data_IF_672669621442
#
_entry.id   IF_672669621442
#
_cell.length_a   1.000
_cell.length_b   1.000
_cell.length_c   1.000
_cell.angle_alpha   90.00
_cell.angle_beta   90.00
_cell.angle_gamma   90.00
#
_symmetry.space_group_name_H-M   'P 1'
#
loop_
_entity.id
_entity.type
_entity.pdbx_description
1 polymer ?
#
# COMPACT_ATOMS: atom_id res chain seq x y z
N UNK A 1 -53.75 28.85 52.13
CA UNK A 1 -52.53 28.71 52.13
C UNK A 1 -51.75 28.17 50.98
N UNK A 2 -50.81 28.63 50.53
CA UNK A 2 -50.08 28.18 49.04
C UNK A 2 -48.90 26.98 49.21
N UNK A 3 -49.57 25.70 48.40
CA UNK A 3 -48.65 25.21 48.38
C UNK A 3 -47.73 25.16 46.54
N UNK A 4 -46.51 25.28 45.95
CA UNK A 4 -46.43 25.51 45.53
C UNK A 4 -45.82 23.78 44.89
N UNK A 5 -46.32 23.05 43.94
CA UNK A 5 -45.79 21.87 43.97
C UNK A 5 -44.89 22.41 42.53
N UNK A 6 -43.17 22.11 43.20
CA UNK A 6 -42.01 22.21 42.48
C UNK A 6 -42.02 20.63 41.29
N UNK A 7 -42.10 20.74 40.19
CA UNK A 7 -41.75 19.99 39.54
C UNK A 7 -40.50 19.52 39.37
N UNK A 8 -40.39 17.93 39.77
CA UNK A 8 -38.44 17.93 39.50
C UNK A 8 -38.20 17.34 38.14
N UNK A 9 -37.97 18.19 37.17
CA UNK A 9 -37.41 17.55 35.88
C UNK A 9 -36.55 16.36 36.55
N UNK A 10 -36.74 14.99 35.98
CA UNK A 10 -35.80 14.09 36.24
C UNK A 10 -34.87 13.66 34.44
N UNK A 11 -33.64 14.51 34.57
CA UNK A 11 -33.09 14.42 33.19
C UNK A 11 -32.75 12.82 33.50
N UNK A 12 -33.27 12.18 32.83
CA UNK A 12 -32.69 10.68 32.33
C UNK A 12 -31.51 10.78 31.71
N UNK A 13 -30.00 11.44 31.91
CA UNK A 13 -28.92 10.76 30.98
C UNK A 13 -29.18 8.92 30.42
N UNK A 14 -29.55 9.18 29.05
CA UNK A 14 -29.52 7.76 28.36
C UNK A 14 -27.76 7.48 27.91
N UNK A 15 -27.13 7.01 28.86
CA UNK A 15 -26.27 6.63 28.93
C UNK A 15 -25.72 5.61 27.81
N UNK A 16 -25.81 6.13 26.38
CA UNK A 16 -25.29 4.60 25.04
C UNK A 16 -24.32 5.24 25.30
N UNK A 17 -24.21 3.59 25.59
CA UNK A 17 -23.19 2.74 25.75
C UNK A 17 -22.28 2.45 24.22
N UNK A 18 -21.64 3.48 24.16
CA UNK A 18 -20.38 3.15 23.07
C UNK A 18 -19.47 2.04 23.48
N UNK A 19 -20.03 0.37 23.20
CA UNK A 19 -18.44 -0.51 23.30
C UNK A 19 -17.98 -0.19 22.35
N UNK A 20 -16.71 0.17 23.21
CA UNK A 20 -15.17 0.46 22.61
C UNK A 20 -14.60 -0.60 22.49
N UNK A 21 -14.10 -0.98 21.22
CA UNK A 21 -13.66 -2.21 20.81
C UNK A 21 -12.54 -2.70 21.96
N UNK A 22 -12.58 -3.50 23.34
CA UNK A 22 -11.73 -4.21 23.90
C UNK A 22 -10.54 -4.27 23.13
N UNK A 23 -9.70 -3.22 24.36
CA UNK A 23 -8.28 -3.20 23.79
C UNK A 23 -7.66 -4.20 23.35
N UNK A 24 -7.08 -4.20 21.81
CA UNK A 24 -6.09 -4.00 21.44
C UNK A 24 -4.69 -3.64 22.16
N UNK A 25 -3.74 -3.93 22.44
CA UNK A 25 -2.58 -3.33 23.51
C UNK A 25 -1.83 -2.70 22.30
N UNK A 26 -1.72 -1.37 22.81
CA UNK A 26 -0.61 -0.24 21.95
C UNK A 26 0.54 -1.02 21.83
N UNK A 27 0.69 -2.06 21.07
CA UNK A 27 1.98 -2.89 21.08
C UNK A 27 1.83 -2.65 19.24
N UNK A 28 1.58 -1.95 18.75
CA UNK A 28 1.89 -1.87 17.19
C UNK A 28 3.02 -2.91 16.71
N UNK A 29 3.12 -3.98 16.44
CA UNK A 29 4.39 -4.52 16.00
C UNK A 29 4.57 -4.12 14.82
N UNK A 30 5.32 -2.69 14.46
CA UNK A 30 5.73 -2.07 13.80
C UNK A 30 6.23 -3.08 12.38
N UNK A 31 6.28 -4.08 12.61
CA UNK A 31 6.84 -5.18 11.84
C UNK A 31 5.67 -6.38 11.02
N UNK A 32 5.46 -6.53 10.12
CA UNK A 32 4.25 -7.48 9.82
C UNK A 32 5.20 -8.12 8.62
N UNK A 33 5.08 -9.52 8.41
CA UNK A 33 5.04 -10.37 7.07
C UNK A 33 4.14 -10.69 6.96
N UNK A 34 4.12 -10.76 5.30
CA UNK A 34 3.01 -11.29 4.57
C UNK A 34 3.77 -12.33 3.83
N UNK A 35 2.80 -13.95 3.93
CA UNK A 35 3.41 -14.71 2.74
C UNK A 35 2.71 -14.91 1.33
N UNK A 36 2.41 -15.32 0.52
CA UNK A 36 2.13 -15.67 -0.69
C UNK A 36 1.80 -16.60 -0.62
N UNK A 37 0.47 -17.68 -0.95
CA UNK A 37 -0.05 -18.80 -0.80
C UNK A 37 0.79 -19.47 -1.29
N UNK A 38 1.47 -20.18 -2.11
CA UNK A 38 2.54 -21.66 -2.29
C UNK A 38 3.76 -21.66 -1.48
N UNK A 39 4.28 -20.37 -1.12
CA UNK A 39 5.07 -19.79 -0.25
C UNK A 39 4.93 -20.25 1.22
N UNK A 40 3.45 -19.93 1.71
CA UNK A 40 3.13 -20.53 2.72
C UNK A 40 2.67 -21.49 3.41
N UNK A 41 2.16 -22.59 1.93
CA UNK A 41 2.17 -23.93 2.39
C UNK A 41 3.12 -24.98 2.19
N UNK A 42 4.43 -24.38 2.48
CA UNK A 42 5.22 -24.80 1.74
C UNK A 42 6.83 -24.80 2.96
N UNK A 43 6.83 -25.47 3.74
CA UNK A 43 7.75 -25.32 5.01
C UNK A 43 9.13 -24.89 4.33
N UNK A 44 9.61 -25.23 3.38
CA UNK A 44 11.23 -25.05 2.65
C UNK A 44 10.64 -23.85 1.77
N UNK A 45 10.17 -23.22 1.32
CA UNK A 45 9.63 -22.00 0.37
C UNK A 45 9.48 -21.38 1.98
N UNK A 46 9.08 -21.43 2.68
CA UNK A 46 9.02 -20.44 3.75
C UNK A 46 10.44 -20.08 4.69
N UNK A 47 10.84 -21.37 4.94
CA UNK A 47 12.43 -21.13 5.20
C UNK A 47 13.12 -19.84 4.33
N UNK A 48 13.45 -20.15 3.47
CA UNK A 48 13.89 -19.69 2.02
C UNK A 48 13.66 -18.13 2.48
N UNK A 49 12.17 -17.56 2.56
CA UNK A 49 12.21 -16.16 2.63
C UNK A 49 12.32 -15.94 4.21
N UNK A 50 11.92 -16.62 5.03
CA UNK A 50 12.65 -16.00 6.69
C UNK A 50 14.36 -15.72 6.44
N UNK A 51 15.16 -16.77 5.79
CA UNK A 51 16.32 -16.55 5.94
C UNK A 51 16.70 -15.12 5.53
N UNK A 52 15.64 -14.79 4.54
CA UNK A 52 16.26 -13.54 3.66
C UNK A 52 15.64 -12.02 4.57
N UNK A 53 14.84 -12.64 4.74
CA UNK A 53 13.68 -11.53 5.73
C UNK A 53 14.68 -10.96 6.70
N UNK A 54 15.49 -12.41 7.69
CA UNK A 54 16.04 -12.36 8.97
C UNK A 54 17.49 -11.57 8.38
N UNK A 55 18.03 -11.84 7.64
CA UNK A 55 19.16 -11.62 7.21
C UNK A 55 18.98 -9.81 6.76
N UNK A 56 18.13 -9.21 5.80
CA UNK A 56 17.95 -8.38 4.77
C UNK A 56 17.64 -7.15 5.94
N UNK A 57 16.61 -7.84 7.07
CA UNK A 57 15.75 -7.15 7.96
C UNK A 57 16.36 -6.83 9.59
N UNK A 58 17.48 -7.26 9.53
CA UNK A 58 17.92 -8.11 10.85
C UNK A 58 17.33 -8.14 11.87
N UNK A 59 15.93 -8.88 11.70
CA UNK A 59 15.29 -9.10 12.54
C UNK A 59 15.10 -10.67 12.62
N UNK A 60 14.15 -11.17 13.90
CA UNK A 60 13.85 -12.43 14.19
C UNK A 60 12.42 -12.39 13.92
N UNK A 61 11.97 -13.22 12.34
CA UNK A 61 10.90 -13.83 11.83
C UNK A 61 9.70 -14.36 12.75
N UNK A 62 10.67 -14.89 13.59
CA UNK A 62 9.57 -15.49 14.79
C UNK A 62 8.84 -14.95 15.40
N UNK A 63 8.97 -14.07 15.80
CA UNK A 63 8.35 -13.27 17.04
C UNK A 63 7.47 -12.19 16.36
N UNK A 64 7.26 -12.09 14.72
CA UNK A 64 6.35 -11.24 13.86
C UNK A 64 5.50 -11.68 13.77
N UNK A 65 4.67 -10.90 13.26
CA UNK A 65 3.11 -11.47 13.19
C UNK A 65 3.23 -11.90 11.52
N UNK A 66 2.06 -12.63 11.08
CA UNK A 66 2.62 -12.99 9.92
C UNK A 66 0.80 -12.99 9.13
N UNK A 67 0.71 -12.86 7.43
CA UNK A 67 -0.70 -12.74 7.03
C UNK A 67 -0.03 -14.21 5.87
N UNK A 68 -1.50 -14.08 5.43
CA UNK A 68 -1.43 -14.76 3.98
C UNK A 68 -1.85 -13.93 3.04
N UNK A 69 -1.16 -14.20 1.70
CA UNK A 69 -1.57 -13.75 0.66
C UNK A 69 -2.12 -14.17 -0.32
N UNK A 70 -3.41 -14.65 -0.70
CA UNK A 70 -4.22 -15.89 -1.25
C UNK A 70 -4.34 -15.24 -2.63
N UNK A 71 -4.59 -16.26 -3.50
CA UNK A 71 -5.06 -16.23 -4.84
C UNK A 71 -6.38 -15.39 -5.15
N UNK A 72 -6.81 -15.86 -4.26
CA UNK A 72 -8.21 -14.72 -4.15
C UNK A 72 -8.04 -13.12 -4.36
N UNK A 73 -6.91 -12.76 -3.32
CA UNK A 73 -6.45 -11.90 -3.09
C UNK A 73 -5.90 -10.82 -4.16
N UNK A 74 -4.97 -12.03 -4.76
CA UNK A 74 -4.17 -11.08 -6.15
C UNK A 74 -4.80 -11.41 -7.28
N UNK A 75 -6.48 -12.33 -7.34
CA UNK A 75 -7.19 -12.49 -8.22
C UNK A 75 -8.31 -11.25 -8.47
N UNK A 76 -8.34 -10.38 -6.61
CA UNK A 76 -9.79 -9.30 -6.95
C UNK A 76 -9.25 -8.19 -8.38
N UNK A 77 -8.08 -8.16 -8.06
CA UNK A 77 -7.60 -7.00 -8.90
C UNK A 77 -6.62 -7.60 -10.07
N UNK A 78 -5.90 -8.41 -10.20
CA UNK A 78 -5.07 -8.91 -11.25
C UNK A 78 -6.36 -9.05 -13.00
N UNK A 79 -7.05 -9.94 -12.21
CA UNK A 79 -8.49 -10.27 -13.44
C UNK A 79 -9.11 -9.31 -13.81
N UNK A 80 -9.65 -7.91 -13.35
CA UNK A 80 -9.87 -6.80 -13.57
C UNK A 80 -8.81 -5.85 -14.52
N UNK A 81 -7.73 -6.11 -14.25
CA UNK A 81 -6.43 -5.39 -15.16
C UNK A 81 -6.24 -5.84 -16.55
N UNK A 82 -5.55 -7.35 -16.26
CA UNK A 82 -4.53 -8.30 -17.32
C UNK A 82 -5.56 -9.12 -18.08
N UNK A 83 -6.56 -9.70 -17.26
CA UNK A 83 -7.09 -10.67 -17.66
C UNK A 83 -6.74 -11.97 -16.85
N UNK A 84 -5.08 -12.18 -16.47
CA UNK A 84 -4.71 -13.42 -15.96
C UNK A 84 -5.44 -13.03 -14.38
N UNK A 85 -5.42 -14.56 -14.31
CA UNK A 85 -6.39 -15.76 -13.31
C UNK A 85 -4.81 -15.99 -12.77
N UNK A 86 -4.73 -15.96 -11.03
CA UNK A 86 -3.65 -17.14 -10.71
C UNK A 86 -4.37 -17.94 -9.87
N UNK A 87 -3.84 -19.35 -10.01
CA UNK A 87 -4.18 -20.41 -9.20
C UNK A 87 -3.70 -20.02 -7.46
N UNK A 88 -3.60 -21.12 -6.55
CA UNK A 88 -3.15 -21.07 -5.38
C UNK A 88 -1.62 -21.57 -5.06
N UNK A 89 -1.06 -22.03 -6.46
CA UNK A 89 -0.04 -22.77 -6.48
C UNK A 89 1.13 -21.45 -7.39
N UNK A 90 0.16 -20.64 -7.37
CA UNK A 90 1.33 -19.71 -8.19
C UNK A 90 1.34 -17.75 -7.86
N UNK A 91 0.96 -18.12 -6.13
CA UNK A 91 1.61 -17.02 -5.47
C UNK A 91 2.73 -17.32 -4.55
N UNK A 92 3.69 -16.57 -5.09
CA UNK A 92 5.18 -16.56 -4.75
C UNK A 92 5.34 -15.65 -3.16
N UNK A 93 5.64 -14.55 -4.55
CA UNK A 93 6.29 -13.35 -3.77
C UNK A 93 6.05 -12.71 -2.29
N UNK A 94 6.69 -12.82 -1.56
CA UNK A 94 5.97 -12.16 0.16
C UNK A 94 6.82 -10.98 0.48
N UNK A 95 6.52 -10.50 1.14
CA UNK A 95 6.69 -9.25 2.19
C UNK A 95 7.49 -8.89 3.41
N UNK A 96 7.71 -8.20 3.59
CA UNK A 96 8.13 -7.64 5.48
C UNK A 96 8.30 -6.14 5.52
N UNK A 97 7.23 -5.47 5.85
CA UNK A 97 7.11 -4.48 6.19
C UNK A 97 7.53 -3.72 7.40
N UNK A 98 8.18 -2.93 7.45
CA UNK A 98 8.88 -2.44 8.79
C UNK A 98 8.96 -1.27 9.07
N UNK A 99 7.31 -0.58 9.95
CA UNK A 99 7.38 0.86 10.05
C UNK A 99 7.84 2.03 10.95
N UNK A 100 8.77 0.98 11.62
CA UNK A 100 9.82 1.95 12.52
C UNK A 100 10.55 2.11 12.10
N UNK A 101 11.04 1.80 10.53
CA UNK A 101 12.09 3.30 10.00
C UNK A 101 11.26 4.13 9.45
N UNK A 102 12.40 5.55 9.96
CA UNK A 102 12.18 7.13 9.71
C UNK A 102 12.17 7.66 8.23
N UNK A 103 11.28 8.32 8.02
CA UNK A 103 11.83 8.95 6.35
C UNK A 103 10.81 8.40 5.60
N UNK A 104 11.14 8.92 4.20
CA UNK A 104 10.77 8.21 3.21
C UNK A 104 10.62 6.47 2.64
N UNK A 105 9.24 6.33 2.26
CA UNK A 105 9.41 4.71 2.43
C UNK A 105 10.35 4.09 1.23
N UNK A 106 10.86 3.25 1.95
CA UNK A 106 12.01 2.03 1.09
C UNK A 106 11.49 1.12 0.93
N UNK A 107 12.17 0.71 -0.07
CA UNK A 107 11.60 -1.12 -0.74
C UNK A 107 13.55 -1.97 -1.08
N UNK A 108 13.54 -2.68 -0.72
CA UNK A 108 14.59 -3.89 -0.49
C UNK A 108 14.22 -4.97 -1.07
N UNK A 109 14.59 -5.11 -2.52
CA UNK A 109 14.02 -6.16 -3.25
C UNK A 109 15.25 -7.25 -3.31
N UNK A 110 14.55 -8.63 -3.66
CA UNK A 110 15.49 -9.67 -4.03
C UNK A 110 15.55 -9.65 -4.98
N UNK A 111 16.77 -9.05 -6.11
CA UNK A 111 16.93 -8.98 -7.67
C UNK A 111 17.37 -10.41 -8.15
N UNK A 112 17.32 -11.41 -7.04
CA UNK A 112 17.67 -12.68 -7.78
C UNK A 112 16.49 -13.60 -7.91
N UNK A 113 15.49 -13.42 -7.17
CA UNK A 113 14.49 -13.95 -7.36
C UNK A 113 13.26 -12.80 -7.84
N UNK A 114 13.19 -11.86 -8.07
CA UNK A 114 12.19 -11.05 -8.38
C UNK A 114 12.72 -10.78 -9.80
N UNK A 115 12.24 -10.28 -10.74
CA UNK A 115 12.41 -10.08 -11.85
C UNK A 115 12.10 -9.50 -12.79
N UNK A 116 11.21 -8.74 -12.44
CA UNK A 116 10.15 -7.67 -13.15
C UNK A 116 9.71 -6.38 -12.14
N UNK A 117 8.99 -6.88 -11.43
CA UNK A 117 9.02 -5.45 -10.59
C UNK A 117 9.98 -5.44 -9.69
N UNK A 118 10.76 -3.77 -9.80
CA UNK A 118 12.01 -3.32 -9.50
C UNK A 118 11.33 -2.21 -8.29
N UNK A 119 12.52 -1.70 -6.95
CA UNK A 119 12.49 -1.44 -5.75
C UNK A 119 11.57 0.34 -6.52
N UNK A 120 11.73 0.70 -7.53
CA UNK A 120 11.35 2.21 -7.81
C UNK A 120 9.90 1.84 -8.13
N UNK A 121 9.29 0.86 -8.83
CA UNK A 121 8.20 0.43 -9.10
C UNK A 121 7.59 0.31 -7.84
N UNK A 122 7.48 -0.60 -6.89
CA UNK A 122 6.81 -0.85 -5.82
C UNK A 122 6.93 0.43 -4.91
N UNK A 123 7.85 1.56 -4.88
CA UNK A 123 7.85 3.04 -4.13
C UNK A 123 6.31 3.57 -5.00
N UNK A 124 6.90 3.78 -6.56
CA UNK A 124 5.82 4.28 -7.13
C UNK A 124 4.53 4.23 -6.57
N UNK A 125 4.16 3.09 -6.94
CA UNK A 125 2.85 2.21 -7.14
C UNK A 125 2.37 2.88 -5.24
N UNK A 126 3.46 2.17 -4.24
CA UNK A 126 2.89 2.05 -2.80
C UNK A 126 3.10 4.02 -2.16
N UNK A 127 3.64 5.45 -3.31
CA UNK A 127 3.30 6.61 -3.08
C UNK A 127 1.46 6.49 -3.68
N UNK A 128 1.02 6.32 -5.05
CA UNK A 128 -0.26 6.06 -5.34
C UNK A 128 -0.79 6.00 -4.39
N UNK A 129 -0.87 4.78 -3.45
CA UNK A 129 -1.92 4.45 -2.58
C UNK A 129 -1.76 4.87 -0.94
N UNK A 130 -1.11 5.98 -1.02
CA UNK A 130 -0.34 7.34 -0.24
C UNK A 130 0.38 6.61 1.19
N UNK A 131 1.08 5.49 0.68
CA UNK A 131 1.64 4.73 1.63
C UNK A 131 3.61 5.58 1.29
N UNK A 132 3.88 6.10 2.17
CA UNK A 132 5.21 7.41 1.64
C UNK A 132 5.89 6.93 3.32
N UNK A 133 6.15 6.27 4.07
CA UNK A 133 6.32 5.56 5.01
C UNK A 133 6.98 4.36 5.33
N UNK A 134 7.90 3.68 5.80
CA UNK A 134 8.63 2.69 6.37
C UNK A 134 9.40 2.19 5.39
N UNK A 135 9.54 0.87 5.41
CA UNK A 135 10.67 0.22 4.49
C UNK A 135 9.92 -1.41 4.12
N UNK A 136 10.05 -1.54 3.35
CA UNK A 136 9.17 -3.15 2.52
C UNK A 136 10.56 -3.69 1.71
N UNK A 137 10.60 -5.24 2.33
CA UNK A 137 11.74 -6.03 1.82
C UNK A 137 10.86 -7.12 1.01
N UNK A 138 10.81 -7.59 0.00
CA UNK A 138 10.33 -8.08 -0.77
C UNK A 138 11.22 -9.02 -1.23
N UNK A 139 10.88 -10.86 -1.51
CA UNK A 139 11.57 -11.60 -2.12
C UNK A 139 10.52 -12.69 -2.58
N UNK A 140 11.09 -13.67 -2.94
CA UNK A 140 10.11 -15.30 -3.31
C UNK A 140 11.22 -16.14 -3.39
N UNK A 141 10.59 -17.53 -2.90
CA UNK A 141 11.33 -18.63 -2.83
C UNK A 141 12.10 -19.17 -4.06
N UNK A 142 11.51 -18.83 -4.64
CA UNK A 142 11.70 -18.98 -6.34
C UNK A 142 11.30 -18.16 -7.64
N UNK A 143 12.02 -17.82 -8.89
CA UNK A 143 11.88 -16.51 -9.21
C UNK A 143 9.92 -16.26 -9.77
N UNK A 144 10.54 -15.50 -9.39
CA UNK A 144 8.75 -15.04 -9.53
C UNK A 144 8.63 -13.25 -10.19
N UNK A 145 7.76 -12.70 -10.51
CA UNK A 145 7.32 -11.36 -11.49
C UNK A 145 7.52 -10.69 -10.17
N UNK A 146 6.95 -10.74 -9.03
CA UNK A 146 6.95 -9.64 -7.66
C UNK A 146 5.18 -9.46 -7.50
N UNK A 147 4.33 -9.34 -8.54
CA UNK A 147 3.06 -8.60 -7.85
C UNK A 147 1.88 -8.93 -6.98
N UNK A 148 2.08 -10.25 -6.58
CA UNK A 148 1.61 -10.63 -5.21
C UNK A 148 2.47 -9.79 -3.83
N UNK A 149 3.77 -9.01 -4.01
CA UNK A 149 4.40 -8.83 -2.71
C UNK A 149 3.48 -7.40 -2.91
N UNK A 150 3.24 -6.38 -4.15
CA UNK A 150 2.42 -5.18 -3.70
C UNK A 150 1.11 -5.39 -2.83
N UNK A 151 0.24 -6.45 -2.69
CA UNK A 151 -1.19 -6.45 -2.27
C UNK A 151 -0.19 -7.05 -0.87
N UNK A 152 0.79 -7.79 -0.69
CA UNK A 152 1.84 -7.89 0.41
C UNK A 152 1.86 -7.27 1.56
N UNK A 153 2.63 -5.82 0.93
CA UNK A 153 2.75 -4.57 1.46
C UNK A 153 1.80 -3.68 1.92
N UNK A 154 0.91 -3.74 1.12
CA UNK A 154 -1.00 -3.13 1.26
C UNK A 154 -1.12 -3.44 2.59
N UNK A 155 -1.39 -4.75 2.49
CA UNK A 155 -2.22 -5.83 3.72
C UNK A 155 -1.07 -5.85 5.33
N UNK A 156 -0.20 -5.87 5.10
CA UNK A 156 1.03 -5.36 6.47
C UNK A 156 1.21 -4.03 6.78
N UNK A 157 0.65 -3.11 5.25
CA UNK A 157 0.79 -1.75 6.17
C UNK A 157 -1.13 -1.66 6.31
N UNK A 158 -2.16 -1.60 6.04
CA UNK A 158 -3.16 -2.14 7.09
C UNK A 158 -3.45 -2.48 8.33
N UNK A 159 -2.80 -3.84 8.27
CA UNK A 159 -2.33 -4.54 9.44
C UNK A 159 -1.83 -3.33 10.66
N UNK A 160 -0.75 -3.13 10.63
CA UNK A 160 0.40 -2.40 11.30
C UNK A 160 -0.35 -0.99 11.96
N UNK A 161 -1.24 -0.31 10.67
CA UNK A 161 -1.47 1.22 10.94
C UNK A 161 -2.85 0.96 11.84
N UNK A 162 -3.62 -0.23 11.34
CA UNK A 162 -4.82 -0.25 11.59
C UNK A 162 -5.87 0.50 10.91
N UNK A 163 -5.39 0.92 9.99
CA UNK A 163 -6.23 1.63 9.11
C UNK A 163 -6.55 0.91 7.53
N UNK A 164 -7.45 0.67 7.30
CA UNK A 164 -7.64 0.38 5.82
C UNK A 164 -7.63 1.26 4.94
N UNK A 165 -6.62 0.40 4.03
CA UNK A 165 -6.53 1.79 2.51
C UNK A 165 -8.07 1.44 1.84
N UNK A 166 -8.39 2.31 1.05
CA UNK A 166 -9.85 2.28 -0.16
C UNK A 166 -9.84 1.71 -1.18
N UNK A 167 -10.55 0.71 -1.42
CA UNK A 167 -10.25 -0.69 -2.45
C UNK A 167 -10.08 0.20 -3.41
N UNK A 168 -10.52 1.23 -3.78
CA UNK A 168 -10.32 2.02 -4.77
C UNK A 168 -8.60 2.64 -5.44
N UNK A 169 -8.31 2.80 -4.04
CA UNK A 169 -6.96 3.07 -4.23
C UNK A 169 -5.88 1.64 -4.24
N UNK A 170 -6.10 1.05 -3.29
CA UNK A 170 -5.56 -0.70 -3.80
C UNK A 170 -5.63 -1.00 -5.21
N UNK A 171 -7.14 -0.67 -5.58
CA UNK A 171 -6.96 -0.69 -6.62
C UNK A 171 -5.91 -0.14 -8.37
N UNK A 172 -5.98 0.91 -7.66
CA UNK A 172 -5.86 2.00 -8.72
C UNK A 172 -3.71 1.59 -8.77
N UNK A 173 -3.39 1.15 -7.43
CA UNK A 173 -1.97 0.96 -7.15
C UNK A 173 -1.24 0.11 -7.87
N UNK A 174 -2.40 -0.61 -7.86
CA UNK A 174 -2.22 -2.39 -8.34
C UNK A 174 -2.24 -2.32 -10.30
N UNK A 175 -3.23 -1.48 -10.35
CA UNK A 175 -3.48 -1.06 -12.04
C UNK A 175 -1.88 -0.69 -12.66
N UNK A 176 -1.27 0.14 -11.73
CA UNK A 176 -0.06 0.68 -11.96
C UNK A 176 1.31 -0.34 -11.97
N UNK A 177 1.51 -1.28 -11.01
CA UNK A 177 2.11 -2.26 -11.05
C UNK A 177 1.92 -3.29 -12.13
N UNK A 178 0.96 -3.67 -12.61
CA UNK A 178 0.25 -4.78 -13.34
C UNK A 178 0.71 -4.33 -14.77
N UNK A 179 0.32 -3.06 -14.73
CA UNK A 179 0.40 -2.43 -16.06
C UNK A 179 1.82 -1.93 -16.79
N UNK A 180 2.62 -1.85 -15.53
CA UNK A 180 4.22 -0.96 -16.24
C UNK A 180 4.69 -2.90 -16.04
N UNK A 181 4.54 -3.54 -15.26
CA UNK A 181 5.10 -5.10 -14.99
C UNK A 181 5.12 -5.60 -16.90
N UNK A 182 3.88 -5.71 -17.05
CA UNK A 182 3.24 -5.89 -18.56
C UNK A 182 4.37 -5.37 -19.47
N UNK A 183 3.94 -3.78 -19.44
CA UNK A 183 4.82 -3.08 -20.37
C UNK A 183 6.73 -3.38 -20.21
N UNK A 184 6.95 -3.72 -18.88
CA UNK A 184 8.69 -4.45 -19.12
C UNK A 184 8.60 -5.73 -19.84
N UNK A 185 7.49 -6.37 -20.07
CA UNK A 185 7.99 -8.12 -20.35
C UNK A 185 7.60 -7.37 -21.57
N UNK A 186 6.87 -6.87 -22.48
CA UNK A 186 6.61 -6.81 -23.33
C UNK A 186 6.72 -6.02 -24.80
N UNK A 187 7.36 -4.75 -24.10
CA UNK A 187 8.04 -3.44 -25.17
C UNK A 187 9.55 -3.47 -24.57
N UNK A 188 10.61 -3.00 -25.05
CA UNK A 188 11.92 -2.75 -25.51
C UNK A 188 12.01 -1.39 -24.28
N UNK A 189 11.66 -1.41 -23.33
CA UNK A 189 11.94 -0.56 -22.55
C UNK A 189 12.22 -1.23 -20.96
N UNK A 190 13.70 -0.10 -20.34
CA UNK A 190 13.89 -0.66 -19.10
C UNK A 190 12.65 -0.40 -17.96
N UNK A 191 12.82 -1.03 -16.90
CA UNK A 191 12.44 -0.79 -16.10
C UNK A 191 12.31 0.65 -15.03
N UNK A 192 13.45 0.74 -15.05
CA UNK A 192 14.01 2.61 -14.78
C UNK A 192 13.36 3.81 -15.65
N UNK A 193 13.49 3.47 -16.88
CA UNK A 193 13.45 4.22 -17.67
C UNK A 193 11.83 4.49 -17.79
N UNK A 194 10.79 3.07 -17.83
CA UNK A 194 9.24 3.46 -17.36
C UNK A 194 8.87 3.55 -16.23
N UNK A 195 9.08 3.93 -15.18
CA UNK A 195 9.02 3.93 -13.90
C UNK A 195 8.98 5.61 -13.88
N UNK A 196 10.64 6.16 -14.14
CA UNK A 196 10.26 7.55 -14.44
C UNK A 196 9.73 8.11 -15.16
N UNK A 197 9.08 7.45 -16.62
CA UNK A 197 8.32 8.27 -17.21
C UNK A 197 6.81 8.65 -16.60
N UNK A 198 6.58 7.12 -15.87
CA UNK A 198 5.62 7.14 -14.81
C UNK A 198 4.66 7.98 -14.12
N UNK A 199 6.09 8.27 -13.42
CA UNK A 199 6.39 9.60 -12.31
C UNK A 199 6.33 11.33 -12.48
N UNK A 200 7.23 11.43 -13.59
CA UNK A 200 7.11 12.22 -14.32
C UNK A 200 5.94 12.44 -15.25
N UNK A 201 5.08 11.61 -15.71
CA UNK A 201 3.53 12.00 -15.72
C UNK A 201 2.51 12.26 -15.17
N UNK A 202 2.53 11.23 -13.87
CA UNK A 202 1.94 11.52 -12.98
C UNK A 202 2.04 12.88 -12.49
N UNK A 203 3.37 12.99 -12.50
CA UNK A 203 3.60 14.71 -11.77
C UNK A 203 3.09 15.56 -12.48
N UNK A 204 2.91 15.78 -13.76
CA UNK A 204 2.34 16.77 -14.40
C UNK A 204 0.53 16.91 -14.91
N UNK A 205 -0.03 15.09 -14.46
CA UNK A 205 -1.09 14.84 -14.86
C UNK A 205 -2.10 15.50 -13.22
N UNK A 206 -1.31 15.43 -12.46
CA UNK A 206 -1.97 15.81 -11.03
C UNK A 206 -1.74 17.48 -10.52
N UNK A 207 -0.78 18.17 -11.24
CA UNK A 207 -0.26 19.57 -11.22
C UNK A 207 -1.71 20.44 -12.09
N UNK A 208 -1.57 20.08 -12.99
CA UNK A 208 -2.91 20.57 -13.79
C UNK A 208 -3.57 19.61 -13.48
N UNK A 209 -3.78 18.96 -12.56
CA UNK A 209 -5.60 18.34 -12.44
C UNK A 209 -6.04 17.69 -13.37
N UNK A 210 -5.16 17.31 -14.63
CA UNK A 210 -5.98 16.40 -15.98
C UNK A 210 -6.77 15.33 -15.72
N UNK A 211 -7.92 15.32 -16.27
CA UNK A 211 -8.54 14.21 -15.85
C UNK A 211 -9.06 13.33 -17.44
N UNK A 212 -8.81 14.34 -18.59
CA UNK A 212 -9.06 13.89 -20.23
C UNK A 212 -8.36 12.76 -20.58
N UNK A 213 -8.73 11.47 -20.24
CA UNK A 213 -8.11 10.13 -21.30
C UNK A 213 -7.05 10.83 -22.44
N UNK A 214 -7.42 11.18 -23.18
CA UNK A 214 -6.37 11.60 -24.45
C UNK A 214 -5.39 12.65 -24.20
N UNK A 215 -6.05 13.31 -23.35
CA UNK A 215 -4.68 14.72 -22.91
C UNK A 215 -3.33 13.69 -22.18
N UNK A 216 -3.90 13.25 -21.48
CA UNK A 216 -3.21 12.00 -20.49
C UNK A 216 -2.12 11.30 -21.85
N UNK A 217 -2.92 10.46 -22.51
CA UNK A 217 -2.05 9.93 -24.14
C UNK A 217 -1.46 10.99 -24.59
N UNK A 218 -1.68 12.21 -24.73
CA UNK A 218 -0.39 13.03 -25.41
C UNK A 218 0.76 13.29 -24.63
N UNK A 219 0.49 13.56 -23.70
CA UNK A 219 0.94 13.56 -22.59
C UNK A 219 1.85 12.60 -22.87
N UNK A 220 1.94 11.34 -22.20
CA UNK A 220 2.84 10.26 -22.25
C UNK A 220 3.40 9.99 -23.89
N UNK A 221 2.68 10.56 -24.96
CA UNK A 221 3.25 10.40 -26.11
C UNK A 221 4.75 10.99 -25.82
N UNK A 222 4.27 12.71 -25.49
CA UNK A 222 5.56 13.79 -25.80
C UNK A 222 6.67 13.13 -24.56
N UNK A 223 6.01 12.71 -23.52
CA UNK A 223 7.38 11.99 -23.11
C UNK A 223 8.21 10.59 -23.68
N UNK A 224 7.59 9.93 -24.06
CA UNK A 224 8.06 9.07 -24.71
C UNK A 224 9.01 9.57 -26.40
N UNK A 225 8.59 10.48 -26.91
CA UNK A 225 9.47 10.92 -27.88
C UNK A 225 10.47 11.69 -27.26
N UNK A 226 10.31 12.84 -25.90
CA UNK A 226 11.62 13.49 -25.79
C UNK A 226 12.79 12.55 -24.89
N UNK A 227 12.44 11.50 -24.75
CA UNK A 227 13.33 10.61 -23.76
C UNK A 227 13.55 9.50 -25.07
N UNK A 228 13.74 9.37 -25.78
CA UNK A 228 13.67 8.54 -26.66
C UNK A 228 13.12 6.44 -26.42
N UNK A 229 12.12 7.00 -25.73
CA UNK A 229 11.19 5.56 -24.96
C UNK A 229 10.42 5.46 -26.00
N UNK A 230 10.80 3.66 -26.46
CA UNK A 230 9.58 2.95 -27.11
C UNK A 230 8.67 2.31 -26.78
N UNK A 231 7.44 2.90 -26.90
CA UNK A 231 6.01 1.84 -26.60
C UNK A 231 5.59 2.03 -27.14
N UNK A 232 4.60 0.62 -27.15
CA UNK A 232 3.72 0.83 -28.05
C UNK A 232 2.48 1.52 -28.31
N UNK A 233 1.67 1.73 -29.31
CA UNK A 233 0.20 2.50 -28.82
C UNK A 233 -0.78 1.99 -28.09
N UNK A 234 -0.55 0.66 -27.89
CA UNK A 234 -1.35 -0.08 -26.66
C UNK A 234 -0.95 -0.05 -25.45
N UNK A 235 0.86 0.30 -25.16
CA UNK A 235 1.15 0.47 -23.75
C UNK A 235 1.29 1.99 -23.35
N UNK A 236 1.04 2.78 -24.60
CA UNK A 236 0.51 4.40 -24.10
C UNK A 236 -0.66 4.83 -23.15
N UNK A 237 -1.76 4.23 -23.83
CA UNK A 237 -3.55 3.45 -23.62
C UNK A 237 -3.23 3.03 -22.24
N UNK A 238 -2.62 2.30 -22.08
CA UNK A 238 -2.82 1.20 -21.05
C UNK A 238 -2.28 2.57 -19.64
N UNK A 239 -0.96 2.82 -20.15
CA UNK A 239 -0.39 4.04 -18.80
C UNK A 239 -1.47 5.03 -19.01
N UNK A 240 -2.05 5.81 -19.88
CA UNK A 240 -3.09 6.65 -19.65
C UNK A 240 -4.21 6.40 -18.78
N UNK A 241 -4.67 4.66 -18.84
CA UNK A 241 -5.96 4.64 -18.14
C UNK A 241 -5.30 4.19 -16.68
N UNK A 242 -4.42 4.04 -16.58
CA UNK A 242 -3.72 3.35 -15.35
C UNK A 242 -3.47 4.59 -14.04
N UNK A 243 -2.57 5.52 -15.43
CA UNK A 243 -2.47 7.08 -14.03
C UNK A 243 -3.73 8.09 -14.45
N UNK A 244 -4.90 8.03 -15.37
CA UNK A 244 -6.10 8.55 -14.76
C UNK A 244 -6.69 7.55 -13.52
N UNK A 245 -6.94 6.28 -13.56
CA UNK A 245 -6.77 5.79 -12.27
C UNK A 245 -6.53 6.35 -11.15
N UNK A 246 -4.96 6.47 -11.01
CA UNK A 246 -4.42 7.23 -9.74
C UNK A 246 -5.06 8.77 -9.34
N UNK A 247 -4.97 9.51 -10.86
CA UNK A 247 -5.68 10.71 -10.55
C UNK A 247 -6.82 11.01 -9.99
N UNK A 248 -7.82 9.99 -10.40
CA UNK A 248 -8.80 9.53 -9.98
C UNK A 248 -9.24 9.62 -8.58
N UNK A 249 -8.51 8.65 -7.98
CA UNK A 249 -8.47 8.54 -6.54
C UNK A 249 -7.76 9.28 -5.51
N UNK A 250 -7.62 10.52 -5.63
CA UNK A 250 -6.06 11.61 -5.17
C UNK A 250 -7.26 11.82 -4.02
N UNK A 251 -8.35 11.98 -3.92
CA UNK A 251 -9.05 12.79 -2.34
C UNK A 251 -9.22 11.21 -1.70
N UNK A 252 -9.14 10.08 -2.23
CA UNK A 252 -9.51 9.05 -1.38
C UNK A 252 -7.70 8.95 -0.59
N UNK A 253 -7.15 9.09 -1.40
CA UNK A 253 -5.56 8.87 -0.91
C UNK A 253 -5.38 9.88 0.20
N UNK A 254 -5.62 11.09 0.01
CA UNK A 254 -5.46 12.49 1.03
C UNK A 254 -6.20 11.90 2.13
N UNK A 255 -6.88 11.28 2.65
CA UNK A 255 -8.19 10.96 3.57
C UNK A 255 -7.68 10.15 4.32
N UNK A 256 -7.43 9.15 3.19
CA UNK A 256 -5.97 7.79 3.83
C UNK A 256 -4.69 8.24 4.35
N UNK A 257 -4.43 9.25 3.71
CA UNK A 257 -2.97 9.72 4.63
C UNK A 257 -3.25 10.70 5.85
N UNK A 258 -4.10 11.19 5.55
CA UNK A 258 -4.31 11.78 6.58
C UNK A 258 -4.59 11.08 8.08
N UNK A 259 -5.63 10.20 7.78
CA UNK A 259 -5.66 9.26 8.84
C UNK A 259 -4.43 8.72 9.56
N UNK A 260 -3.32 8.00 9.11
CA UNK A 260 -2.24 7.50 9.06
C UNK A 260 -1.73 8.38 9.66
N UNK A 261 -1.56 9.60 9.34
CA UNK A 261 -0.61 10.46 10.36
C UNK A 261 -1.34 10.93 11.34
N UNK A 262 -2.54 10.83 11.38
CA UNK A 262 -3.08 11.17 12.94
C UNK A 262 -2.55 10.02 13.70
N UNK A 263 -2.51 8.54 13.59
CA UNK A 263 -2.11 7.66 14.17
C UNK A 263 -0.64 7.47 14.36
N UNK A 264 0.20 7.43 13.32
CA UNK A 264 1.87 7.44 13.24
C UNK A 264 2.12 8.72 14.09
N UNK A 265 1.65 10.10 13.68
CA UNK A 265 1.86 11.15 14.59
C UNK A 265 1.61 11.16 16.24
N UNK A 266 0.64 10.71 16.42
CA UNK A 266 0.29 10.54 17.78
C UNK A 266 1.03 9.87 18.77
N UNK A 267 1.33 8.88 18.01
CA UNK A 267 2.44 7.94 19.01
C UNK A 267 3.75 8.49 19.31
N UNK A 268 4.08 9.74 18.74
CA UNK A 268 5.29 10.51 18.72
C UNK A 268 4.43 11.61 20.42
N UNK A 269 3.58 11.26 20.62
CA UNK A 269 2.73 12.42 21.74
C UNK A 269 2.79 11.91 22.47
N UNK A 270 3.35 12.04 24.21
CA UNK A 270 2.92 11.49 25.57
C UNK A 270 2.14 11.22 25.65
N UNK A 271 1.25 9.71 26.07
CA UNK A 271 -0.18 9.50 26.72
C UNK A 271 -0.10 9.34 28.03
N UNK A 272 0.76 10.36 28.57
CA UNK A 272 0.41 10.52 30.11
C UNK A 272 -0.58 11.30 30.11
N UNK A 273 -1.31 11.66 31.41
CA UNK A 273 -2.50 12.25 31.96
C UNK A 273 -1.99 13.79 31.82
N UNK A 274 -0.54 14.04 32.28
CA UNK A 274 -0.35 15.61 31.55
C UNK A 274 -0.25 15.95 30.79
N UNK A 275 -0.06 15.21 29.36
CA UNK A 275 -0.63 15.38 28.05
C UNK A 275 -1.74 15.62 27.75
N UNK A 276 -2.50 14.82 28.34
CA UNK A 276 -4.41 15.22 27.93
C UNK A 276 -4.74 16.73 29.13
N UNK A 277 -4.38 16.93 30.19
CA UNK A 277 -4.94 17.95 30.68
C UNK A 277 -4.02 19.14 30.36
N UNK A 278 -2.92 19.03 29.85
CA UNK A 278 -2.73 20.42 28.94
C UNK A 278 -3.32 20.85 27.80
N UNK A 279 -3.97 19.78 27.20
CA UNK A 279 -5.01 20.39 25.92
C UNK A 279 -6.45 20.50 26.31
N UNK A 280 -6.74 20.18 27.59
CA UNK A 280 -7.86 21.22 27.85
C UNK A 280 -7.57 22.39 28.39
N UNK A 281 -6.88 22.72 28.88
CA UNK A 281 -6.78 23.95 29.77
C UNK A 281 -6.44 23.84 31.17
N UNK A 282 -6.83 22.18 31.75
CA UNK A 282 -7.24 21.71 33.02
C UNK A 282 -5.95 21.46 33.62
#
# INVERSE_FOLDING_TARGET
MRKSLIGIILLSIVIIGIALPIGFSAQSDAKVITYGETTYNNANYKSIVDNFFNQQAKVDVKNIDSKLITASDVNKISSSITGKTYGSDQIFSCALVDLSEQGNIKVTVDKSKITTITADMYISALKSAGITHGHAYVTSPISATGESALAGIMNSYEAATNVQIPDTVKQAANEEIYTESEIVQNDNVSAENLTKLVDDVKETVQKDNITDHKTIVNIIYNYTVNNNINLTNSSIENLATSIGGVQAVQGDVQNYSSQVTQIVGNNSGDMSLNGLLSRFGL
#
